data_IF_097978883229
#
_entry.id   IF_097978883229
#
_cell.length_a   1.000
_cell.length_b   1.000
_cell.length_c   1.000
_cell.angle_alpha   90.00
_cell.angle_beta   90.00
_cell.angle_gamma   90.00
#
_symmetry.space_group_name_H-M   'P 1'
#
loop_
_entity.id
_entity.type
_entity.pdbx_description
1 polymer ?
#
# COMPACT_ATOMS: atom_id res chain seq x y z
N UNK A 1 -16.48 -5.15 -38.73
CA UNK A 1 -16.33 -3.85 -37.17
C UNK A 1 -15.33 -4.97 -36.65
N UNK A 2 -13.83 -5.00 -36.69
CA UNK A 2 -13.37 -5.36 -35.95
C UNK A 2 -13.60 -4.96 -34.31
N UNK A 3 -14.08 -5.70 -33.56
CA UNK A 3 -13.77 -5.40 -32.15
C UNK A 3 -12.43 -5.28 -31.76
N UNK A 4 -12.08 -4.44 -30.85
CA UNK A 4 -10.26 -4.29 -30.65
C UNK A 4 -10.82 -5.72 -29.06
N UNK A 5 -9.96 -6.30 -29.43
CA UNK A 5 -10.06 -6.99 -28.03
C UNK A 5 -9.24 -6.70 -27.04
N UNK A 6 -10.12 -6.06 -25.64
CA UNK A 6 -9.38 -6.00 -24.29
C UNK A 6 -8.39 -7.10 -24.16
N UNK A 7 -7.22 -5.90 -23.60
CA UNK A 7 -6.42 -7.26 -23.23
C UNK A 7 -6.62 -7.44 -21.86
N UNK A 8 -6.18 -8.33 -21.27
CA UNK A 8 -6.38 -8.94 -19.83
C UNK A 8 -5.18 -7.89 -19.10
N UNK A 9 -5.72 -8.34 -17.30
CA UNK A 9 -4.67 -7.28 -16.93
C UNK A 9 -3.20 -8.21 -17.07
N UNK A 10 -3.14 -9.40 -16.71
CA UNK A 10 -2.04 -9.89 -16.89
C UNK A 10 -1.22 -9.56 -18.69
N UNK A 11 -2.16 -9.48 -19.88
CA UNK A 11 -1.52 -9.10 -21.09
C UNK A 11 -0.66 -7.81 -20.64
N UNK A 12 -1.74 -6.83 -20.45
CA UNK A 12 -1.20 -5.48 -20.10
C UNK A 12 0.30 -4.95 -19.24
N UNK A 13 -0.03 -6.09 -17.65
CA UNK A 13 1.35 -5.92 -17.01
C UNK A 13 2.37 -6.21 -18.51
N UNK A 14 2.42 -7.52 -18.71
CA UNK A 14 3.50 -8.10 -19.76
C UNK A 14 4.02 -6.90 -20.86
N UNK A 15 2.41 -6.10 -21.53
CA UNK A 15 2.93 -5.53 -22.50
C UNK A 15 4.17 -3.85 -21.92
N UNK A 16 3.24 -3.61 -20.47
CA UNK A 16 4.13 -3.04 -19.82
C UNK A 16 5.78 -2.75 -19.47
N UNK A 17 5.71 -4.21 -19.60
CA UNK A 17 7.34 -4.48 -18.44
C UNK A 17 8.46 -4.70 -20.14
N UNK A 18 7.70 -5.03 -21.74
CA UNK A 18 7.90 -5.16 -22.69
C UNK A 18 8.42 -3.85 -23.17
N UNK A 19 7.63 -2.94 -23.13
CA UNK A 19 7.50 -1.61 -23.58
C UNK A 19 8.56 -1.34 -22.53
N UNK A 20 8.71 -1.11 -21.52
CA UNK A 20 9.94 -0.31 -20.32
C UNK A 20 11.25 -1.14 -20.77
N UNK A 21 11.34 -2.29 -21.19
CA UNK A 21 12.86 -2.84 -21.12
C UNK A 21 13.17 -2.02 -22.79
N UNK A 22 12.71 -2.15 -23.71
CA UNK A 22 12.41 -1.69 -24.91
C UNK A 22 12.80 0.11 -24.95
N UNK A 23 12.49 0.91 -23.91
CA UNK A 23 12.98 2.54 -24.11
C UNK A 23 13.76 2.48 -22.43
N UNK A 24 14.44 1.26 -21.88
CA UNK A 24 15.62 1.49 -21.09
C UNK A 24 16.58 3.06 -21.03
N UNK A 25 16.68 3.10 -22.25
CA UNK A 25 17.89 4.10 -22.86
C UNK A 25 16.94 5.54 -22.36
N UNK A 26 15.88 5.75 -22.46
CA UNK A 26 15.08 6.54 -23.06
C UNK A 26 14.55 6.97 -21.10
N UNK A 27 14.21 6.05 -20.57
CA UNK A 27 13.55 6.19 -19.65
C UNK A 27 15.29 6.30 -18.33
N UNK A 28 16.84 6.00 -18.56
CA UNK A 28 18.09 6.62 -18.11
C UNK A 28 18.00 8.21 -17.84
N UNK A 29 17.29 8.70 -18.78
CA UNK A 29 17.07 10.20 -19.00
C UNK A 29 16.77 11.19 -18.06
N UNK A 30 15.72 9.96 -17.14
CA UNK A 30 14.94 11.00 -16.11
C UNK A 30 15.75 11.92 -15.27
N UNK A 31 16.82 12.11 -14.57
CA UNK A 31 18.06 13.10 -14.41
C UNK A 31 18.19 14.91 -15.25
N UNK A 32 17.94 14.01 -16.59
CA UNK A 32 17.99 15.58 -17.21
C UNK A 32 16.76 16.18 -18.03
N UNK A 33 15.67 15.09 -17.82
CA UNK A 33 14.45 15.34 -19.11
C UNK A 33 12.93 14.90 -18.05
N UNK A 34 13.58 15.16 -16.65
CA UNK A 34 12.30 14.57 -15.73
C UNK A 34 10.82 14.62 -16.32
N UNK A 35 10.47 16.07 -16.85
CA UNK A 35 9.25 16.27 -17.94
C UNK A 35 9.05 14.97 -18.83
N UNK A 36 9.68 14.56 -19.44
CA UNK A 36 9.71 14.00 -20.89
C UNK A 36 9.44 12.42 -20.36
N UNK A 37 9.84 11.71 -19.45
CA UNK A 37 10.12 10.69 -18.93
C UNK A 37 8.85 10.00 -18.52
N UNK A 38 8.64 10.91 -17.41
CA UNK A 38 7.76 10.70 -15.91
C UNK A 38 6.32 10.66 -17.16
N UNK A 39 6.14 11.94 -18.35
CA UNK A 39 4.92 11.91 -19.03
C UNK A 39 4.84 10.65 -19.52
N UNK A 40 5.67 9.63 -20.30
CA UNK A 40 5.88 8.63 -21.06
C UNK A 40 5.46 7.55 -19.97
N UNK A 41 5.99 7.17 -19.06
CA UNK A 41 6.01 6.22 -18.04
C UNK A 41 4.15 6.18 -17.77
N UNK A 42 4.00 7.30 -17.22
CA UNK A 42 2.34 7.92 -16.67
C UNK A 42 1.56 7.46 -17.47
N UNK A 43 1.46 7.54 -18.74
CA UNK A 43 1.07 7.54 -20.27
C UNK A 43 1.32 5.82 -20.53
N UNK A 44 1.66 5.26 -20.45
CA UNK A 44 2.27 3.85 -20.10
C UNK A 44 1.96 2.63 -19.12
N UNK A 45 2.02 3.10 -18.47
CA UNK A 45 1.38 2.62 -16.89
C UNK A 45 -0.09 2.87 -16.20
N UNK A 46 -0.45 3.76 -16.88
CA UNK A 46 -2.22 4.28 -17.00
C UNK A 46 -2.89 2.78 -17.85
N UNK A 47 -1.88 2.29 -18.50
CA UNK A 47 -3.01 0.68 -19.15
C UNK A 47 -3.24 0.27 -18.76
N UNK A 48 -2.12 -0.35 -17.69
CA UNK A 48 -2.39 -1.27 -16.63
C UNK A 48 -3.08 -1.09 -15.76
N UNK A 49 -2.90 0.15 -14.72
CA UNK A 49 -3.46 0.91 -13.71
C UNK A 49 -3.30 2.14 -13.43
N UNK A 50 -3.78 3.04 -13.01
CA UNK A 50 -3.12 4.67 -12.51
C UNK A 50 -2.21 4.42 -11.46
N UNK A 51 -1.53 4.10 -11.40
CA UNK A 51 -0.53 3.82 -10.49
C UNK A 51 0.19 5.26 -10.00
N UNK A 52 0.72 5.44 -9.12
CA UNK A 52 2.22 6.32 -9.00
C UNK A 52 3.50 5.58 -9.15
N UNK A 53 4.59 6.40 -9.43
CA UNK A 53 6.34 5.91 -9.88
C UNK A 53 7.21 6.99 -9.16
N UNK A 54 8.31 6.79 -9.06
CA UNK A 54 9.73 7.58 -8.49
C UNK A 54 10.89 7.03 -9.32
N UNK A 55 11.52 7.79 -9.24
CA UNK A 55 12.81 7.12 -10.12
C UNK A 55 14.11 7.60 -8.68
N UNK A 56 14.86 6.72 -8.76
CA UNK A 56 15.90 6.59 -7.99
C UNK A 56 17.48 6.70 -8.36
N UNK A 57 18.15 7.25 -7.59
CA UNK A 57 19.76 6.86 -8.06
C UNK A 57 20.19 5.70 -7.60
N UNK A 58 19.35 4.41 -7.03
CA UNK A 58 19.46 3.33 -6.94
C UNK A 58 21.10 2.91 -6.88
N UNK A 59 21.37 1.74 -6.55
CA UNK A 59 22.66 0.49 -5.97
C UNK A 59 23.21 0.34 -7.21
N UNK A 60 24.41 -0.43 -6.90
CA UNK A 60 25.25 -1.23 -7.98
C UNK A 60 25.12 -1.19 -9.62
N UNK A 61 24.93 0.52 -10.19
CA UNK A 61 25.27 0.73 -11.43
C UNK A 61 23.92 0.80 -11.98
N UNK A 62 22.47 0.78 -11.36
CA UNK A 62 21.22 0.41 -11.10
C UNK A 62 20.68 1.76 -11.01
N UNK A 63 19.47 2.33 -11.66
CA UNK A 63 18.42 3.17 -11.20
C UNK A 63 17.57 2.24 -10.57
N UNK A 64 16.95 2.88 -9.37
CA UNK A 64 15.18 2.57 -8.83
C UNK A 64 14.54 3.21 -9.73
N UNK A 65 13.52 2.22 -9.86
CA UNK A 65 12.31 2.80 -10.50
C UNK A 65 11.22 1.66 -9.12
N UNK A 66 11.02 2.65 -8.77
CA UNK A 66 9.99 3.08 -7.36
C UNK A 66 7.99 2.90 -7.83
N UNK A 67 7.02 1.61 -7.75
CA UNK A 67 5.74 1.89 -7.88
C UNK A 67 5.54 1.76 -6.80
N UNK A 68 4.21 3.14 -6.54
CA UNK A 68 3.58 3.48 -5.01
C UNK A 68 2.05 3.20 -5.21
N UNK A 69 1.52 2.88 -4.42
CA UNK A 69 -0.06 3.01 -4.53
C UNK A 69 -0.60 4.75 -4.15
N UNK A 70 0.43 5.13 -3.85
CA UNK A 70 0.20 6.99 -3.40
C UNK A 70 -0.86 6.95 -2.02
N UNK A 71 -0.41 6.08 -0.90
CA UNK A 71 -1.25 5.06 -0.15
C UNK A 71 -2.67 4.58 -0.34
N UNK A 72 -3.15 4.29 -1.13
CA UNK A 72 -4.04 3.98 -1.49
C UNK A 72 -4.44 2.14 -1.11
N UNK A 73 -4.27 1.88 0.06
CA UNK A 73 -4.01 0.50 0.75
C UNK A 73 -4.87 -0.74 -0.81
N UNK A 74 -5.96 -0.09 -1.31
CA UNK A 74 -6.82 -1.15 -1.96
C UNK A 74 -5.80 -1.53 -3.67
N UNK A 75 -5.05 -0.45 -3.76
CA UNK A 75 -3.50 -0.82 -4.87
C UNK A 75 -2.85 -1.59 -4.74
N UNK A 76 -2.26 -1.94 -3.11
CA UNK A 76 -1.66 -2.10 -3.19
C UNK A 76 -1.05 -3.84 -3.56
N UNK A 77 -2.12 -4.79 -3.45
CA UNK A 77 -2.23 -6.11 -4.44
C UNK A 77 -1.20 -5.99 -5.98
N UNK A 78 -2.39 -4.41 -6.49
CA UNK A 78 -2.12 -4.40 -8.05
C UNK A 78 -0.78 -4.06 -7.93
N UNK A 79 0.41 -2.91 -7.42
CA UNK A 79 1.80 -2.72 -7.28
C UNK A 79 2.73 -4.23 -6.92
N UNK A 80 2.38 -4.72 -5.86
CA UNK A 80 2.57 -5.99 -5.95
C UNK A 80 2.64 -6.59 -7.08
N UNK A 81 1.80 -7.01 -7.96
CA UNK A 81 1.55 -7.89 -8.94
C UNK A 81 2.13 -7.26 -10.08
N UNK A 82 2.77 -5.85 -10.30
CA UNK A 82 3.05 -5.23 -11.76
C UNK A 82 4.62 -5.50 -10.90
N UNK A 83 5.25 -5.15 -10.26
CA UNK A 83 6.87 -5.42 -9.29
C UNK A 83 6.76 -7.20 -9.40
N UNK A 84 6.18 -7.76 -9.11
CA UNK A 84 6.56 -9.62 -9.61
C UNK A 84 6.68 -9.89 -10.92
N UNK A 85 6.03 -8.83 -11.57
CA UNK A 85 5.40 -9.53 -12.99
C UNK A 85 7.22 -8.96 -14.01
N UNK A 86 7.39 -7.82 -13.41
CA UNK A 86 9.02 -7.29 -13.67
C UNK A 86 9.86 -8.34 -14.22
N UNK A 87 10.49 -8.56 -15.53
CA UNK A 87 11.61 -9.23 -16.18
C UNK A 87 12.58 -8.52 -15.04
N UNK A 88 14.30 -9.41 -15.27
CA UNK A 88 15.57 -8.93 -14.89
C UNK A 88 15.62 -8.09 -15.77
N UNK A 89 16.19 -6.21 -15.30
CA UNK A 89 16.43 -5.70 -16.36
C UNK A 89 18.14 -5.29 -15.53
N UNK A 90 18.78 -4.59 -16.33
CA UNK A 90 19.75 -4.61 -16.57
C UNK A 90 20.53 -3.19 -15.78
N UNK A 91 19.69 -2.32 -16.07
CA UNK A 91 19.40 -0.86 -15.87
C UNK A 91 18.62 -0.42 -14.44
N UNK A 92 17.68 -1.66 -14.41
CA UNK A 92 16.69 -0.92 -13.52
C UNK A 92 16.71 -2.30 -11.84
N UNK A 93 16.20 -1.35 -10.90
CA UNK A 93 15.87 -2.26 -9.84
C UNK A 93 14.10 -1.57 -9.53
N UNK A 94 13.68 -2.71 -9.40
CA UNK A 94 12.14 -2.36 -9.54
C UNK A 94 11.34 -2.48 -7.83
N UNK A 95 11.23 -1.54 -7.17
CA UNK A 95 10.63 -1.51 -6.38
C UNK A 95 9.52 -0.98 -5.71
N UNK A 96 8.50 -2.46 -5.15
CA UNK A 96 7.28 -1.96 -4.65
C UNK A 96 7.43 -0.92 -3.26
N UNK A 97 6.33 -0.12 -3.38
CA UNK A 97 6.48 1.53 -2.45
C UNK A 97 7.35 1.89 -2.18
N UNK A 98 7.18 2.77 -1.87
CA UNK A 98 8.66 3.53 -1.06
C UNK A 98 8.83 2.70 -0.10
N UNK A 99 10.37 2.74 0.44
CA UNK A 99 10.95 2.29 1.37
C UNK A 99 11.10 3.48 2.52
N UNK A 100 11.50 2.76 3.07
CA UNK A 100 12.13 3.31 4.30
C UNK A 100 13.60 3.56 4.26
N UNK A 101 13.76 4.81 4.94
CA UNK A 101 15.00 5.56 4.47
C UNK A 101 15.25 6.42 6.24
N UNK A 102 16.79 6.27 6.25
CA UNK A 102 17.36 7.33 7.64
C UNK A 102 17.89 8.28 6.77
N UNK A 103 16.66 9.32 6.74
CA UNK A 103 16.94 10.89 6.37
C UNK A 103 17.22 12.17 7.56
N UNK A 104 18.34 13.13 6.85
CA UNK A 104 18.72 13.65 7.16
C UNK A 104 18.45 15.23 6.64
N UNK A 105 18.03 16.26 7.46
CA UNK A 105 17.83 17.38 6.41
C UNK A 105 16.83 17.69 5.69
N UNK A 106 16.80 18.12 4.98
CA UNK A 106 15.42 18.58 4.18
C UNK A 106 14.37 18.47 3.35
N UNK A 107 13.20 18.20 2.96
CA UNK A 107 12.65 17.48 1.74
C UNK A 107 11.68 18.76 1.41
N UNK A 108 12.28 19.57 0.18
CA UNK A 108 11.57 20.08 -1.16
C UNK A 108 10.11 19.02 -1.73
N UNK A 109 9.53 20.26 -1.46
CA UNK A 109 8.17 19.90 -2.26
C UNK A 109 7.19 20.90 -2.63
N UNK A 110 6.29 20.99 -3.90
CA UNK A 110 5.47 21.89 -4.07
C UNK A 110 6.36 23.49 -3.76
N UNK A 111 7.48 23.58 -3.87
CA UNK A 111 8.44 25.08 -3.69
C UNK A 111 8.55 25.33 -2.44
N UNK A 112 8.37 24.54 -1.23
CA UNK A 112 8.58 24.64 0.28
C UNK A 112 9.63 23.72 0.14
N UNK A 113 10.17 23.92 1.58
CA UNK A 113 11.16 23.42 2.07
C UNK A 113 11.14 23.05 3.54
N UNK A 114 11.49 21.88 4.07
CA UNK A 114 11.06 20.90 5.10
C UNK A 114 11.94 20.50 5.72
N UNK A 115 12.60 21.23 6.91
CA UNK A 115 13.38 20.17 7.32
C UNK A 115 13.15 19.73 8.84
N UNK A 116 14.02 18.33 8.82
CA UNK A 116 13.42 17.41 9.79
C UNK A 116 13.61 17.79 10.77
N UNK A 117 14.38 18.73 11.05
CA UNK A 117 14.97 19.01 12.74
C UNK A 117 13.79 20.28 13.12
N UNK A 118 13.25 20.95 12.14
CA UNK A 118 11.86 21.76 12.28
C UNK A 118 10.67 20.72 12.82
N UNK A 119 10.82 19.40 12.46
CA UNK A 119 9.70 19.28 13.01
C UNK A 119 9.20 18.07 14.15
N UNK A 120 8.06 17.99 14.96
CA UNK A 120 8.08 16.93 15.97
C UNK A 120 6.77 16.60 16.01
N UNK A 121 6.56 15.16 16.54
CA UNK A 121 5.50 14.51 16.69
C UNK A 121 4.94 14.39 18.13
N UNK A 122 3.77 13.49 18.27
CA UNK A 122 2.71 13.27 19.57
C UNK A 122 2.40 12.04 18.66
N UNK A 123 2.33 10.76 19.43
CA UNK A 123 2.09 9.23 18.62
C UNK A 123 1.81 8.63 20.15
N UNK A 124 0.11 7.84 19.54
CA UNK A 124 -0.79 7.20 20.44
C UNK A 124 -1.40 6.08 19.97
N UNK A 125 -0.78 4.87 20.49
CA UNK A 125 -1.65 3.53 20.34
C UNK A 125 -3.19 3.44 20.58
N UNK A 126 -3.99 3.40 19.51
CA UNK A 126 -5.62 3.27 19.19
C UNK A 126 -5.78 1.72 20.00
N UNK A 127 -6.85 1.89 20.67
CA UNK A 127 -7.46 0.29 21.08
C UNK A 127 -7.45 -0.87 19.92
N UNK A 128 -7.61 -0.39 18.17
CA UNK A 128 -7.64 -1.15 17.43
C UNK A 128 -6.27 -1.57 17.20
N UNK A 129 -4.91 -0.93 17.97
CA UNK A 129 -4.02 -1.39 17.87
C UNK A 129 -3.09 -0.54 16.66
N UNK A 130 -3.94 0.39 16.33
CA UNK A 130 -3.10 1.74 15.10
C UNK A 130 -2.06 2.42 16.29
N UNK A 131 -1.59 3.31 14.93
CA UNK A 131 -1.05 4.75 16.33
C UNK A 131 -1.60 5.83 15.60
N UNK A 132 -2.45 6.28 15.73
CA UNK A 132 -2.56 8.02 15.85
C UNK A 132 -1.36 9.09 15.85
N UNK A 133 -1.09 9.89 15.01
CA UNK A 133 0.13 10.88 14.46
C UNK A 133 -0.32 11.79 14.45
N UNK A 134 0.23 13.05 15.49
CA UNK A 134 0.26 14.63 14.87
C UNK A 134 1.46 14.88 14.99
N UNK A 135 1.62 15.37 13.56
CA UNK A 135 2.90 16.01 12.82
C UNK A 135 2.71 17.42 13.08
N UNK A 136 3.83 17.96 14.17
CA UNK A 136 3.83 19.53 13.97
C UNK A 136 4.98 19.88 13.61
N UNK A 137 4.98 20.70 12.48
CA UNK A 137 5.67 21.66 11.27
C UNK A 137 5.94 22.78 11.46
N UNK A 138 6.87 23.44 11.43
CA UNK A 138 7.20 25.10 11.59
C UNK A 138 7.38 25.47 10.48
N UNK A 139 6.54 26.52 10.23
CA UNK A 139 5.63 27.25 8.81
C UNK A 139 4.58 26.91 8.86
N UNK A 140 3.65 25.47 9.09
CA UNK A 140 2.55 25.54 8.59
C UNK A 140 1.66 26.31 9.19
N UNK A 141 0.81 26.90 8.42
CA UNK A 141 -0.26 27.55 8.33
C UNK A 141 -1.32 27.41 7.91
N UNK A 142 -2.97 27.72 7.64
CA UNK A 142 -3.78 27.73 6.87
C UNK A 142 -3.73 27.97 5.01
N UNK A 143 -2.72 28.94 5.03
CA UNK A 143 -2.52 28.91 3.61
C UNK A 143 -1.36 28.37 3.30
N UNK A 144 -0.57 27.44 3.91
CA UNK A 144 0.57 26.40 3.26
C UNK A 144 0.28 25.20 4.10
N UNK A 145 -0.91 25.06 4.25
CA UNK A 145 -1.32 23.66 4.78
C UNK A 145 -1.42 22.50 3.63
N UNK A 146 -1.94 22.87 2.31
CA UNK A 146 -2.07 21.73 1.01
C UNK A 146 -0.39 21.06 1.15
N UNK A 147 0.04 22.29 0.94
CA UNK A 147 2.12 21.96 0.64
C UNK A 147 2.73 20.90 1.67
N UNK A 148 2.10 21.68 2.91
CA UNK A 148 2.98 21.30 4.57
C UNK A 148 2.25 19.52 4.39
N UNK A 149 1.34 19.51 4.28
CA UNK A 149 0.65 18.07 4.16
C UNK A 149 1.05 17.36 3.56
N UNK A 150 1.37 17.92 2.59
CA UNK A 150 1.75 17.07 1.37
C UNK A 150 3.36 16.35 1.45
N UNK A 151 4.03 17.41 2.17
CA UNK A 151 5.39 17.58 2.79
C UNK A 151 5.18 16.34 3.93
N UNK A 152 4.53 16.78 4.78
CA UNK A 152 4.61 15.72 6.00
C UNK A 152 4.37 13.91 5.46
N UNK A 153 3.11 13.88 4.41
CA UNK A 153 3.09 12.37 3.87
C UNK A 153 4.52 11.93 3.20
N UNK A 154 4.89 12.73 2.77
CA UNK A 154 6.33 12.26 2.40
C UNK A 154 7.14 12.25 2.92
N UNK A 155 7.38 12.80 4.07
CA UNK A 155 8.32 12.78 5.51
C UNK A 155 8.40 11.54 5.63
N UNK A 156 6.69 11.34 6.54
CA UNK A 156 6.49 9.76 6.90
C UNK A 156 6.67 8.55 6.53
N UNK A 157 6.44 9.13 4.65
CA UNK A 157 6.02 7.43 3.45
C UNK A 157 7.98 7.46 3.68
N UNK A 158 9.09 8.30 3.29
CA UNK A 158 9.79 7.92 3.72
C UNK A 158 10.82 7.67 4.88
N UNK A 159 10.40 7.97 5.97
CA UNK A 159 10.95 7.55 7.14
C UNK A 159 10.21 6.28 7.85
N UNK A 160 9.36 5.90 7.26
CA UNK A 160 8.67 4.57 7.78
C UNK A 160 8.36 3.65 6.83
N UNK A 161 8.70 4.01 5.41
CA UNK A 161 8.03 3.14 4.62
C UNK A 161 6.68 3.25 3.78
N UNK A 162 6.08 3.78 2.88
CA UNK A 162 4.86 3.25 2.65
C UNK A 162 3.78 2.63 2.93
N UNK A 163 4.10 1.53 3.25
CA UNK A 163 3.49 0.29 2.83
C UNK A 163 2.87 0.22 4.49
N UNK A 164 3.94 0.48 5.87
CA UNK A 164 4.09 1.31 7.26
C UNK A 164 3.29 2.48 7.43
N UNK A 165 3.31 3.13 6.82
CA UNK A 165 2.22 4.92 6.71
C UNK A 165 0.95 4.36 6.92
N UNK A 166 1.00 3.12 5.12
CA UNK A 166 -0.54 2.82 5.29
C UNK A 166 -1.30 1.94 5.90
N UNK A 167 -0.34 1.51 6.46
CA UNK A 167 -1.08 0.32 7.32
C UNK A 167 -0.92 0.05 8.96
N UNK A 168 0.00 0.56 9.84
CA UNK A 168 0.07 1.08 10.83
C UNK A 168 -0.49 2.69 11.73
N UNK A 169 -0.75 3.41 10.77
CA UNK A 169 -1.12 5.07 11.36
C UNK A 169 -2.72 4.87 11.07
N UNK A 170 -2.87 5.06 12.31
CA UNK A 170 -4.93 5.37 11.75
C UNK A 170 -4.93 6.89 11.86
N UNK A 171 -5.26 7.50 12.41
CA UNK A 171 -5.61 8.97 12.05
C UNK A 171 -4.55 9.65 11.80
N UNK A 172 -3.81 11.00 10.99
CA UNK A 172 -2.54 11.50 10.51
C UNK A 172 -3.28 12.70 10.53
N UNK A 173 -2.64 13.90 11.38
CA UNK A 173 -2.99 15.27 11.62
C UNK A 173 -1.69 15.83 11.33
N UNK A 174 -1.93 17.48 10.91
CA UNK A 174 -0.48 18.55 10.89
C UNK A 174 -0.97 19.35 11.54
N UNK A 175 -0.18 19.91 12.75
CA UNK A 175 0.03 21.16 13.26
C UNK A 175 1.22 22.35 13.18
N UNK A 176 0.85 23.27 13.49
CA UNK A 176 1.67 24.08 13.52
C UNK A 176 2.91 24.11 15.30
N UNK A 177 4.26 23.72 14.43
CA UNK A 177 4.84 23.93 15.69
C UNK A 177 5.78 25.29 15.92
N UNK A 178 5.17 25.29 17.00
CA UNK A 178 5.79 26.97 18.05
C UNK A 178 5.99 26.65 18.98
N UNK A 179 6.67 27.80 19.88
CA UNK A 179 7.41 27.75 20.65
C UNK A 179 6.50 27.45 22.13
N UNK A 180 5.60 27.78 21.93
CA UNK A 180 4.35 27.39 22.95
C UNK A 180 4.00 26.32 23.02
N UNK A 181 3.66 25.39 21.82
CA UNK A 181 3.13 23.80 21.33
C UNK A 181 5.00 23.67 21.92
N UNK A 182 5.78 23.69 21.91
CA UNK A 182 6.95 22.91 22.66
C UNK A 182 6.94 22.96 24.17
N UNK A 183 6.36 24.25 24.45
CA UNK A 183 6.40 23.92 25.86
C UNK A 183 5.57 23.42 27.26
N UNK A 184 4.13 23.41 25.76
CA UNK A 184 2.79 22.78 26.54
C UNK A 184 2.72 21.21 26.67
N UNK A 185 3.70 20.83 25.38
CA UNK A 185 3.23 19.63 25.19
C UNK A 185 5.16 18.63 25.05
N UNK A 186 5.26 17.26 25.33
CA UNK A 186 5.96 17.00 25.75
C UNK A 186 6.36 16.06 24.46
N UNK A 187 6.33 16.73 22.86
CA UNK A 187 6.72 16.78 21.60
C UNK A 187 8.21 15.31 21.59
N UNK A 188 8.23 14.30 20.99
CA UNK A 188 9.08 13.73 20.26
C UNK A 188 9.60 14.47 19.24
N UNK A 189 11.33 14.34 18.89
CA UNK A 189 12.08 14.66 17.54
C UNK A 189 11.36 14.17 16.26
N UNK A 190 11.21 14.40 15.35
CA UNK A 190 10.63 13.97 13.97
C UNK A 190 11.52 12.44 14.01
N UNK A 191 13.66 12.83 13.97
CA UNK A 191 14.04 11.86 13.78
C UNK A 191 14.08 10.61 14.84
N UNK A 192 13.35 10.60 15.61
CA UNK A 192 12.73 9.56 16.83
C UNK A 192 11.45 8.66 16.44
N UNK A 193 11.03 9.03 15.26
CA UNK A 193 9.92 8.27 14.82
C UNK A 193 9.95 7.19 14.22
N UNK A 194 10.74 6.42 13.70
CA UNK A 194 10.80 5.12 13.54
C UNK A 194 10.95 3.89 14.94
N UNK A 195 12.02 4.50 15.57
CA UNK A 195 12.26 3.96 17.04
C UNK A 195 10.72 4.20 17.51
N UNK A 196 10.35 4.98 17.74
CA UNK A 196 8.92 5.20 19.04
C UNK A 196 7.63 4.55 18.01
N UNK A 197 7.62 4.33 17.37
CA UNK A 197 6.52 3.54 16.33
C UNK A 197 6.72 2.16 16.83
N UNK A 198 7.90 2.09 16.31
CA UNK A 198 8.59 0.16 17.11
C UNK A 198 8.11 -0.04 18.12
N UNK A 199 8.36 0.75 19.19
CA UNK A 199 7.56 0.40 20.82
C UNK A 199 6.23 0.45 20.93
N UNK A 200 5.63 1.40 20.00
CA UNK A 200 4.39 1.57 20.39
C UNK A 200 3.32 0.07 19.71
N UNK A 201 4.23 -0.48 18.76
CA UNK A 201 3.81 -1.63 18.38
C UNK A 201 4.07 -2.77 19.41
N UNK A 202 2.83 -3.66 19.30
CA UNK A 202 2.75 -4.58 19.63
C UNK A 202 3.64 -6.02 18.71
N UNK A 203 4.47 -6.12 19.86
CA UNK A 203 5.66 -7.68 19.38
C UNK A 203 4.69 -8.66 18.55
N UNK A 204 5.20 -8.34 16.83
CA UNK A 204 4.53 -9.07 16.32
C UNK A 204 5.24 -10.68 16.13
N UNK A 205 4.84 -11.56 16.22
CA UNK A 205 5.25 -13.51 16.33
C UNK A 205 5.00 -13.49 14.90
N UNK A 206 6.75 -13.75 14.55
CA UNK A 206 6.14 -14.27 12.53
C UNK A 206 5.56 -15.82 12.87
N UNK A 207 4.73 -15.71 12.24
CA UNK A 207 4.05 -16.42 12.57
C UNK A 207 3.68 -17.09 10.72
N UNK A 208 4.00 -18.46 10.46
CA UNK A 208 3.48 -18.81 9.04
C UNK A 208 2.18 -19.06 8.53
N UNK A 209 1.12 -18.37 7.94
CA UNK A 209 0.42 -18.39 7.56
C UNK A 209 -0.60 -19.56 6.71
N UNK A 210 0.85 -20.40 6.26
CA UNK A 210 0.61 -21.20 4.88
C UNK A 210 0.43 -21.97 5.34
N UNK A 211 -0.92 -22.81 4.47
CA UNK A 211 -1.92 -23.97 4.70
C UNK A 211 -3.49 -23.87 4.40
N UNK A 212 -3.88 -24.67 4.59
CA UNK A 212 -5.42 -24.53 4.50
C UNK A 212 -6.34 -23.79 5.57
N UNK A 213 -7.17 -22.94 5.23
CA UNK A 213 -8.00 -22.52 5.86
C UNK A 213 -9.45 -22.27 5.36
N UNK A 214 -10.59 -22.33 6.77
CA UNK A 214 -11.60 -22.06 6.68
C UNK A 214 -12.55 -20.55 7.12
N UNK A 215 -13.64 -20.05 6.41
CA UNK A 215 -13.86 -18.90 6.94
C UNK A 215 -15.27 -18.34 6.69
N UNK A 216 -15.57 -17.31 6.86
CA UNK A 216 -17.09 -17.00 6.43
C UNK A 216 -16.58 -15.38 5.94
N UNK A 217 -17.39 -14.96 5.53
CA UNK A 217 -17.67 -13.15 5.02
C UNK A 217 -18.73 -12.75 5.01
N UNK A 218 -19.22 -11.66 5.19
CA UNK A 218 -20.36 -11.50 5.12
C UNK A 218 -20.48 -9.42 4.64
N UNK A 219 -21.78 -8.72 4.19
CA UNK A 219 -21.80 -7.78 4.03
C UNK A 219 -21.87 -7.09 5.35
N UNK A 220 -21.24 -5.40 4.32
CA UNK A 220 -22.07 -4.25 5.79
C UNK A 220 -23.28 -3.94 4.98
N UNK A 221 -24.33 -4.33 5.62
CA UNK A 221 -25.59 -3.38 5.36
C UNK A 221 -26.53 -2.56 6.01
N UNK A 222 -27.14 -1.51 5.58
CA UNK A 222 -27.22 -0.58 5.85
C UNK A 222 -28.15 -0.66 7.60
N UNK A 223 -27.96 0.04 8.66
CA UNK A 223 -28.99 -0.24 9.70
C UNK A 223 -30.12 -0.27 9.65
N UNK A 224 -30.84 -1.79 10.35
CA UNK A 224 -31.89 -2.20 9.93
C UNK A 224 -32.34 -3.19 8.89
N UNK A 225 -31.55 -3.41 8.33
CA UNK A 225 -31.34 -4.42 7.34
C UNK A 225 -30.59 -5.61 8.09
N UNK A 226 -31.46 -6.52 8.69
CA UNK A 226 -31.08 -7.79 9.09
C UNK A 226 -31.36 -9.21 7.81
N UNK A 227 -30.09 -8.71 7.51
CA UNK A 227 -29.23 -10.15 6.60
C UNK A 227 -27.78 -10.50 6.72
N UNK A 228 -27.77 -11.37 7.90
CA UNK A 228 -26.55 -11.52 8.86
C UNK A 228 -25.91 -12.88 8.21
N UNK A 229 -26.51 -13.36 7.04
CA UNK A 229 -25.81 -14.55 6.43
C UNK A 229 -24.58 -14.73 6.22
N UNK A 230 -23.58 -15.08 6.78
CA UNK A 230 -22.63 -15.76 6.72
C UNK A 230 -22.31 -16.80 5.31
N UNK A 231 -21.41 -16.32 4.40
CA UNK A 231 -21.03 -16.62 3.72
C UNK A 231 -19.79 -17.66 3.50
N UNK A 232 -20.21 -18.84 3.82
CA UNK A 232 -18.33 -19.77 3.72
C UNK A 232 -17.92 -19.95 2.65
N UNK A 233 -16.29 -19.71 3.43
CA UNK A 233 -15.14 -20.21 1.86
C UNK A 233 -14.46 -20.91 2.85
N UNK A 234 -13.30 -21.77 1.75
CA UNK A 234 -12.03 -22.54 2.23
C UNK A 234 -10.58 -21.85 1.14
N UNK A 235 -9.73 -21.42 1.72
CA UNK A 235 -8.52 -21.17 1.21
C UNK A 235 -7.31 -21.77 1.38
N UNK A 236 -6.56 -21.77 0.43
CA UNK A 236 -5.52 -22.37 0.68
C UNK A 236 -4.21 -21.15 0.07
N UNK A 237 -3.34 -20.79 1.14
CA UNK A 237 -2.14 -20.22 1.28
C UNK A 237 -1.08 -20.69 1.37
N UNK A 238 -0.19 -19.87 0.63
CA UNK A 238 1.44 -19.80 0.30
C UNK A 238 2.28 -18.40 0.40
N UNK A 239 2.73 -18.68 1.03
CA UNK A 239 4.00 -17.27 1.23
C UNK A 239 5.19 -17.08 0.69
N UNK A 240 5.76 -15.90 -0.28
CA UNK A 240 7.16 -15.94 -0.75
C UNK A 240 7.52 -14.53 -0.71
N UNK A 241 8.32 -14.37 0.09
CA UNK A 241 8.82 -12.97 0.02
C UNK A 241 8.26 -11.69 0.33
N UNK A 242 7.35 -12.01 1.35
CA UNK A 242 6.21 -11.12 1.43
C UNK A 242 4.54 -11.45 0.82
N UNK A 243 4.83 -12.08 -0.87
CA UNK A 243 3.63 -12.09 -1.58
C UNK A 243 2.77 -13.56 -0.73
N UNK A 244 1.68 -12.65 -0.88
CA UNK A 244 0.58 -13.88 -0.58
C UNK A 244 0.14 -14.18 -2.21
N UNK A 245 0.18 -15.74 -2.15
CA UNK A 245 -0.38 -16.66 -3.08
C UNK A 245 -1.22 -17.61 -2.65
N UNK A 246 -2.50 -17.63 -3.59
CA UNK A 246 -3.44 -18.88 -2.67
C UNK A 246 -4.58 -18.89 -3.86
N UNK A 247 -5.21 -19.79 -3.26
CA UNK A 247 -7.02 -19.65 -4.12
C UNK A 247 -7.75 -19.96 -2.63
N UNK A 248 -9.15 -19.38 -3.52
CA UNK A 248 -9.87 -20.03 -2.64
C UNK A 248 -11.18 -20.54 -3.19
N UNK A 249 -11.82 -20.72 -2.38
CA UNK A 249 -12.92 -21.61 -2.56
C UNK A 249 -14.67 -21.22 -2.00
N UNK A 250 -15.44 -20.42 -2.80
CA UNK A 250 -16.61 -19.83 -1.68
C UNK A 250 -17.69 -20.80 -2.24
N UNK A 251 -19.21 -20.92 -1.42
CA UNK A 251 -19.55 -21.78 -2.15
C UNK A 251 -21.01 -21.14 -3.16
N UNK A 252 -20.21 -20.49 -3.39
CA UNK A 252 -21.27 -19.73 -4.85
C UNK A 252 -20.91 -20.60 -5.91
N UNK A 253 -21.87 -20.58 -7.32
CA UNK A 253 -21.39 -20.84 -8.41
C UNK A 253 -20.31 -20.44 -9.58
N UNK A 254 -19.56 -19.36 -8.70
CA UNK A 254 -18.71 -18.96 -9.44
C UNK A 254 -17.28 -19.70 -9.67
N UNK A 255 -17.15 -20.65 -9.01
CA UNK A 255 -15.92 -21.55 -8.68
C UNK A 255 -14.83 -21.21 -7.99
N UNK A 256 -13.77 -21.90 -8.51
CA UNK A 256 -12.24 -21.32 -7.85
C UNK A 256 -11.74 -19.91 -8.19
N UNK A 257 -11.65 -19.04 -7.23
CA UNK A 257 -10.54 -17.86 -7.36
C UNK A 257 -9.18 -18.12 -6.64
N UNK A 258 -8.34 -17.29 -7.83
CA UNK A 258 -7.15 -16.66 -6.69
C UNK A 258 -7.15 -15.77 -5.66
N UNK A 259 -5.79 -15.82 -5.31
CA UNK A 259 -5.26 -14.81 -4.19
C UNK A 259 -4.20 -14.34 -4.94
N UNK A 260 -3.91 -13.57 -4.84
CA UNK A 260 -2.33 -12.41 -5.10
C UNK A 260 -2.63 -11.20 -4.25
N UNK A 261 -1.41 -11.21 -3.34
CA UNK A 261 -1.69 -9.77 -2.59
C UNK A 261 0.30 -9.65 -1.64
N UNK A 262 -0.14 -9.47 -0.44
CA UNK A 262 0.72 -9.06 0.75
C UNK A 262 0.67 -9.76 2.06
N UNK A 263 1.10 -10.56 2.62
CA UNK A 263 1.63 -10.46 4.21
C UNK A 263 2.95 -10.23 4.87
N UNK A 264 2.84 -8.92 5.28
CA UNK A 264 3.81 -8.13 6.20
C UNK A 264 3.52 -8.19 7.40
N UNK A 265 4.54 -8.30 8.28
CA UNK A 265 4.29 -8.70 9.60
C UNK A 265 2.83 -9.11 10.13
N UNK A 266 1.87 -8.62 10.41
CA UNK A 266 0.74 -8.73 11.11
C UNK A 266 -0.56 -8.50 9.95
N UNK A 267 -0.39 -7.98 8.69
CA UNK A 267 -0.90 -7.57 7.89
C UNK A 267 -0.93 -8.17 7.02
N UNK A 268 -2.49 -8.68 6.47
CA UNK A 268 -2.30 -9.20 5.22
C UNK A 268 -3.57 -8.40 4.27
N UNK A 269 -3.19 -7.81 3.15
CA UNK A 269 -3.85 -7.21 1.74
C UNK A 269 -3.75 -8.29 0.76
N UNK A 270 -4.75 -8.52 0.01
CA UNK A 270 -4.83 -9.48 -1.16
C UNK A 270 -6.05 -9.30 -2.32
N UNK A 271 -5.93 -9.49 -3.44
CA UNK A 271 -6.61 -9.09 -4.28
C UNK A 271 -7.33 -10.69 -4.58
N UNK A 272 -8.93 -11.02 -4.47
CA UNK A 272 -9.65 -12.49 -5.04
C UNK A 272 -9.81 -12.20 -6.14
N UNK A 273 -9.56 -12.84 -7.42
CA UNK A 273 -9.64 -12.65 -9.06
C UNK A 273 -10.59 -14.34 -9.43
N UNK A 274 -11.36 -14.25 -9.83
CA UNK A 274 -12.52 -15.81 -9.81
C UNK A 274 -11.76 -16.27 -11.23
N UNK A 275 -11.17 -17.01 -11.62
CA UNK A 275 -10.66 -17.55 -13.05
C UNK A 275 -12.09 -17.95 -13.86
N UNK A 276 -12.66 -18.18 -13.63
CA UNK A 276 -14.11 -18.23 -14.68
C UNK A 276 -15.10 -17.64 -15.41
N UNK A 277 -14.82 -16.52 -14.38
CA UNK A 277 -15.99 -15.04 -14.77
C UNK A 277 -15.32 -14.12 -14.78
N UNK A 278 -16.06 -12.79 -15.34
CA UNK A 278 -14.92 -11.58 -15.84
C UNK A 278 -15.88 -10.57 -14.82
N UNK A 279 -15.48 -11.04 -13.39
CA UNK A 279 -16.04 -10.15 -12.31
C UNK A 279 -14.98 -9.19 -11.97
N UNK A 280 -15.32 -8.09 -11.56
CA UNK A 280 -14.20 -7.32 -11.20
C UNK A 280 -13.82 -8.01 -9.37
N UNK A 281 -12.38 -7.39 -9.07
CA UNK A 281 -11.83 -8.23 -8.42
C UNK A 281 -12.22 -7.92 -6.99
N UNK A 282 -12.03 -8.53 -6.00
CA UNK A 282 -12.46 -8.12 -4.52
C UNK A 282 -10.78 -8.27 -4.11
N UNK A 283 -10.89 -6.99 -3.19
CA UNK A 283 -9.89 -6.77 -2.03
C UNK A 283 -9.94 -6.94 -0.59
N UNK A 284 -9.49 -7.94 -0.08
CA UNK A 284 -9.59 -8.11 0.98
C UNK A 284 -8.30 -7.62 2.32
N UNK A 285 -8.36 -6.98 3.36
CA UNK A 285 -7.31 -6.12 4.04
C UNK A 285 -8.09 -7.07 5.34
N UNK A 286 -6.73 -7.37 6.45
CA UNK A 286 -7.06 -7.74 7.46
C UNK A 286 -5.92 -8.01 8.16
N UNK A 287 -5.91 -8.66 9.50
CA UNK A 287 -4.85 -8.69 10.15
C UNK A 287 -4.85 -10.58 10.81
N UNK A 288 -3.54 -10.89 11.41
CA UNK A 288 -3.22 -12.10 11.43
C UNK A 288 -3.26 -11.78 13.03
N UNK A 289 -4.01 -12.80 13.68
CA UNK A 289 -4.10 -13.06 15.37
C UNK A 289 -3.12 -13.22 15.92
N UNK A 290 -2.77 -12.95 17.20
CA UNK A 290 -1.63 -12.94 17.83
C UNK A 290 -0.80 -14.51 17.83
N UNK A 291 -1.81 -15.11 18.36
CA UNK A 291 -1.95 -17.13 18.48
C UNK A 291 -1.34 -17.55 16.93
N UNK A 292 -1.59 -16.88 15.93
CA UNK A 292 -1.53 -16.86 13.87
C UNK A 292 -2.45 -18.28 13.69
N UNK A 293 -3.64 -18.32 14.83
CA UNK A 293 -4.49 -19.20 14.06
C UNK A 293 -5.89 -18.85 13.57
N UNK A 294 -5.85 -17.10 13.59
CA UNK A 294 -7.55 -16.53 13.19
C UNK A 294 -6.45 -15.29 12.26
N UNK A 295 -7.38 -15.11 11.19
CA UNK A 295 -7.45 -13.99 10.37
C UNK A 295 -8.47 -13.54 10.01
N UNK A 296 -8.85 -11.96 10.07
CA UNK A 296 -9.99 -11.00 10.35
C UNK A 296 -9.86 -9.97 9.86
N UNK A 297 -10.38 -9.30 8.91
CA UNK A 297 -10.51 -7.92 8.50
C UNK A 297 -11.73 -7.64 7.58
N UNK A 298 -11.70 -6.85 6.49
CA UNK A 298 -12.59 -6.21 5.54
C UNK A 298 -12.39 -6.47 3.92
N UNK A 299 -13.45 -6.62 3.66
CA UNK A 299 -13.28 -6.63 2.26
C UNK A 299 -14.14 -6.05 1.09
N UNK A 300 -13.75 -5.33 0.21
CA UNK A 300 -13.71 -4.09 -0.37
C UNK A 300 -14.64 -4.89 -1.91
N UNK A 301 -14.98 -4.58 -2.87
CA UNK A 301 -15.58 -4.60 -4.55
C UNK A 301 -16.39 -3.70 -4.80
N UNK A 302 -15.43 -3.10 -5.85
CA UNK A 302 -15.88 -1.84 -6.65
C UNK A 302 -16.43 -2.39 -8.32
N UNK A 303 -17.58 -2.16 -8.29
CA UNK A 303 -18.22 -2.67 -9.42
C UNK A 303 -19.03 -1.63 -10.47
N UNK A 304 -19.03 -1.41 -11.06
CA UNK A 304 -19.15 -0.10 -12.15
C UNK A 304 -19.83 0.89 -11.41
N UNK A 305 -19.16 1.88 -10.21
CA UNK A 305 -19.55 2.58 -9.89
C UNK A 305 -20.08 2.53 -8.55
N UNK A 306 -20.54 1.16 -8.20
CA UNK A 306 -20.86 0.80 -6.65
C UNK A 306 -19.75 -0.09 -5.73
N UNK A 307 -19.47 0.51 -4.53
CA UNK A 307 -18.91 -0.03 -3.69
C UNK A 307 -20.14 -0.92 -3.15
N UNK A 308 -19.04 -1.98 -2.49
CA UNK A 308 -20.07 -3.06 -1.74
C UNK A 308 -19.01 -3.97 -1.05
N UNK A 309 -19.09 -3.62 0.66
CA UNK A 309 -18.01 -4.03 1.80
C UNK A 309 -18.73 -5.32 2.50
N UNK A 310 -17.76 -5.60 2.79
CA UNK A 310 -17.79 -6.08 4.32
C UNK A 310 -17.13 -6.59 5.31
N UNK A 311 -17.16 -7.75 5.99
CA UNK A 311 -16.16 -8.10 7.53
C UNK A 311 -15.48 -9.57 6.60
N UNK A 312 -14.70 -10.11 7.14
CA UNK A 312 -14.28 -11.47 6.69
C UNK A 312 -13.43 -11.83 7.96
N UNK A 313 -13.81 -13.19 8.57
CA UNK A 313 -12.69 -14.10 9.07
C UNK A 313 -12.47 -15.11 8.91
N UNK A 314 -11.23 -16.25 8.86
CA UNK A 314 -11.04 -17.37 8.79
C UNK A 314 -9.61 -17.76 9.85
N UNK A 315 -9.93 -19.18 10.23
CA UNK A 315 -9.04 -19.62 10.75
C UNK A 315 -8.69 -21.34 10.39
N UNK A 316 -7.37 -21.38 10.93
CA UNK A 316 -6.52 -22.66 10.51
C UNK A 316 -7.48 -24.38 10.53
N UNK A 317 -7.56 -24.76 9.18
CA UNK A 317 -7.86 -26.16 9.04
C UNK A 317 -7.17 -26.94 9.92
#
# INVERSE_FOLDING_TARGET
MFRKKTLTLEERTKAFWQWFEKNEETLCLFASEPHRVCKLVSKELAKVKPLAFEFGPGTNGKSDFIISADGIRKDFPSVAALCKAAPELQKWNIIAFRQHQQIQGTILTHGISVDIDDCAFAAEKTEEGLIDLVLYMKGLTPQTFEAYGTAGFLLLDTMLGEFDVATKLGGIDFEPLSDLTLQEKQLTPLTQLSTRLEELQTPTSKFSIEGAWQGNYKYDLPEGQADSNEFPFRAQIKITNDYLEGTMEDNSNLGQARLFGLCKDSIVIFEKTYDTTNKDPVIYQGRIAADGQSLSGKWDLESKGTATRGLWSMQRE
#
